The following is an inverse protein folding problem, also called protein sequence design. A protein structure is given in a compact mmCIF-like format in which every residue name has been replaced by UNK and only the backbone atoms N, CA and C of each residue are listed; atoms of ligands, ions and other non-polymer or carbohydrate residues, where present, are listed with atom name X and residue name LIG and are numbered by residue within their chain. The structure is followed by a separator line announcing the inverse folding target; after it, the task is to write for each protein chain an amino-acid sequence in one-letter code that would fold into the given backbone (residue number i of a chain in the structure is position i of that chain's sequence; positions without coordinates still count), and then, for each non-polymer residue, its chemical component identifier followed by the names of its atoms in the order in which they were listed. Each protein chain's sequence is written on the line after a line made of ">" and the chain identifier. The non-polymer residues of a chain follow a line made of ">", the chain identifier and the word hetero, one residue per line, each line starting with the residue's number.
data_IF_264163914130
#
_entry.id   IF_264163914130
#
_cell.length_a   1.000
_cell.length_b   1.000
_cell.length_c   1.000
_cell.angle_alpha   90.00
_cell.angle_beta   90.00
_cell.angle_gamma   90.00
#
_symmetry.space_group_name_H-M   'P 1'
#
loop_
_entity.id
_entity.type
_entity.pdbx_description
1 polymer ?
#
# COMPACT_ATOMS: atom_id res chain seq x y z
N UNK A 1 55.08 -23.43 6.12
CA UNK A 1 55.15 -22.30 4.63
C UNK A 1 54.00 -22.59 3.99
N UNK A 2 52.75 -22.05 3.43
CA UNK A 2 52.09 -21.42 4.42
C UNK A 2 50.71 -21.42 4.46
N UNK A 3 49.96 -21.03 4.82
CA UNK A 3 48.64 -20.24 6.14
C UNK A 3 48.39 -20.01 4.44
N UNK A 4 47.02 -19.85 4.27
CA UNK A 4 46.15 -18.79 4.84
C UNK A 4 44.54 -19.25 4.50
N UNK A 5 43.93 -19.60 5.43
CA UNK A 5 42.05 -19.46 5.60
C UNK A 5 41.79 -18.07 4.37
N UNK A 6 41.12 -18.29 3.69
CA UNK A 6 40.25 -17.18 2.97
C UNK A 6 39.08 -17.31 2.84
N UNK A 7 38.26 -17.74 3.88
CA UNK A 7 36.78 -17.88 4.25
C UNK A 7 36.20 -16.36 4.13
N UNK A 8 36.14 -15.63 2.54
CA UNK A 8 35.54 -14.32 2.92
C UNK A 8 35.09 -14.59 1.35
N UNK A 9 33.62 -14.39 0.99
CA UNK A 9 32.44 -13.90 1.43
C UNK A 9 31.30 -14.36 1.24
N UNK A 10 30.27 -15.05 1.69
CA UNK A 10 29.13 -14.07 1.96
C UNK A 10 28.46 -13.21 0.80
N UNK A 11 27.81 -13.90 -0.19
CA UNK A 11 27.09 -13.48 -0.56
C UNK A 11 25.55 -14.13 -0.13
N UNK A 12 24.94 -14.18 1.04
CA UNK A 12 23.24 -13.92 1.23
C UNK A 12 22.95 -12.96 0.89
N UNK A 13 22.76 -12.76 -0.80
CA UNK A 13 22.11 -11.21 -1.32
C UNK A 13 20.88 -11.77 -1.44
N UNK A 14 19.75 -12.80 -1.09
CA UNK A 14 18.48 -12.90 -1.15
C UNK A 14 18.10 -11.58 -1.08
N UNK A 15 17.93 -10.57 -1.68
CA UNK A 15 16.87 -9.76 -1.46
C UNK A 15 16.00 -9.96 -2.23
N UNK A 16 15.19 -10.28 -1.55
CA UNK A 16 13.66 -11.23 -1.75
C UNK A 16 13.52 -10.78 -2.61
N UNK A 17 12.42 -11.20 -3.99
CA UNK A 17 11.69 -11.35 -4.87
C UNK A 17 10.53 -9.81 -4.63
N UNK A 18 10.39 -10.04 -3.37
CA UNK A 18 9.31 -9.10 -2.55
C UNK A 18 10.00 -7.62 -2.59
N UNK A 19 11.56 -6.94 -2.03
CA UNK A 19 12.10 -6.21 -1.93
C UNK A 19 11.89 -5.10 -3.70
N UNK A 20 12.01 -6.00 -4.43
CA UNK A 20 11.93 -5.32 -5.78
C UNK A 20 10.55 -4.90 -6.21
N UNK A 21 9.19 -5.56 -5.64
CA UNK A 21 8.25 -5.22 -5.60
C UNK A 21 7.85 -4.00 -4.93
N UNK A 22 8.51 -3.19 -3.96
CA UNK A 22 8.81 -2.60 -3.17
C UNK A 22 9.67 -1.22 -3.64
N UNK A 23 10.49 -1.59 -4.24
CA UNK A 23 11.67 -0.59 -4.72
C UNK A 23 11.55 0.17 -6.03
N UNK A 24 10.35 0.88 -5.71
CA UNK A 24 9.94 1.55 -7.50
C UNK A 24 9.80 3.02 -7.02
N UNK A 25 10.48 4.28 -6.05
CA UNK A 25 10.31 5.10 -6.07
C UNK A 25 9.40 6.31 -6.13
N UNK A 26 7.81 5.25 -6.05
CA UNK A 26 6.71 6.62 -6.47
C UNK A 26 6.39 6.37 -4.91
N UNK A 27 6.06 7.49 -4.67
CA UNK A 27 5.25 8.05 -3.06
C UNK A 27 4.04 7.58 -3.09
N UNK A 28 3.62 7.19 -2.45
CA UNK A 28 2.45 6.60 -2.12
C UNK A 28 1.43 7.94 -2.72
N UNK A 29 1.81 9.51 -2.53
CA UNK A 29 0.90 9.57 -2.48
C UNK A 29 0.96 10.69 -4.29
N UNK A 30 1.58 9.11 -4.95
CA UNK A 30 1.57 9.85 -6.62
C UNK A 30 0.64 8.29 -7.34
N UNK A 31 0.09 6.76 -6.79
CA UNK A 31 -0.47 6.07 -6.99
C UNK A 31 -2.05 6.62 -7.25
N UNK A 32 -2.54 5.68 -8.27
CA UNK A 32 -4.13 6.03 -8.39
C UNK A 32 -4.64 4.84 -7.06
N UNK A 33 -6.41 5.12 -7.23
CA UNK A 33 -6.77 4.08 -6.38
C UNK A 33 -6.60 2.67 -6.59
N UNK A 34 -6.21 1.98 -7.72
CA UNK A 34 -6.22 0.75 -8.28
C UNK A 34 -4.91 0.22 -7.66
N UNK A 35 -3.83 1.34 -7.91
CA UNK A 35 -2.21 1.24 -7.62
C UNK A 35 -2.29 0.73 -6.22
N UNK A 36 -2.90 2.05 -5.10
CA UNK A 36 -2.73 1.85 -3.89
C UNK A 36 -3.48 0.31 -3.68
N UNK A 37 -4.86 -0.08 -3.75
CA UNK A 37 -5.08 -1.02 -3.35
C UNK A 37 -4.43 -2.15 -3.78
N UNK A 38 -4.35 -2.72 -4.74
CA UNK A 38 -3.19 -3.58 -5.22
C UNK A 38 -2.41 -4.02 -4.31
N UNK A 39 -1.54 -2.45 -3.75
CA UNK A 39 -0.11 -2.58 -2.74
C UNK A 39 -1.08 -3.23 -1.85
N UNK A 40 -2.31 -2.53 -0.92
CA UNK A 40 -2.26 -2.78 0.42
C UNK A 40 -2.72 -4.43 0.50
N UNK A 41 -3.22 -5.38 -0.84
CA UNK A 41 -3.29 -6.52 -1.23
C UNK A 41 -1.74 -7.26 -0.53
N UNK A 42 -1.13 -6.95 -1.81
CA UNK A 42 0.20 -7.39 -1.44
C UNK A 42 0.76 -6.72 -0.26
N UNK A 43 0.73 -6.31 0.88
CA UNK A 43 1.03 -5.76 2.13
C UNK A 43 -0.25 -6.83 3.24
N UNK A 44 -0.85 -6.90 2.70
CA UNK A 44 -1.89 -8.18 3.65
C UNK A 44 -1.27 -9.29 3.57
N UNK A 45 -1.18 -9.84 2.06
CA UNK A 45 -0.49 -11.27 1.86
C UNK A 45 0.23 -11.27 2.36
N UNK A 46 1.67 -10.42 2.55
CA UNK A 46 2.96 -10.33 3.44
C UNK A 46 3.08 -10.84 4.59
N UNK A 47 1.78 -9.96 5.45
CA UNK A 47 1.65 -10.28 6.47
C UNK A 47 1.24 -11.16 7.06
N UNK A 48 0.43 -12.48 6.07
CA UNK A 48 -0.06 -13.63 6.65
C UNK A 48 0.76 -14.53 6.99
N UNK A 49 2.12 -14.23 6.09
CA UNK A 49 2.97 -14.89 6.43
C UNK A 49 3.38 -15.57 7.48
N UNK A 50 4.01 -17.02 7.89
CA UNK A 50 3.91 -17.29 9.35
C UNK A 50 5.68 -17.26 9.20
N UNK A 51 6.56 -17.19 8.07
CA UNK A 51 8.11 -16.87 8.83
C UNK A 51 8.45 -15.49 8.90
N UNK A 52 7.30 -14.38 8.56
CA UNK A 52 7.53 -13.17 8.64
C UNK A 52 8.34 -12.63 10.12
N UNK A 53 9.52 -12.10 10.32
CA UNK A 53 10.15 -11.63 11.24
C UNK A 53 9.50 -10.54 11.71
N UNK A 54 9.33 -10.20 13.07
CA UNK A 54 8.90 -9.01 14.17
C UNK A 54 8.84 -7.48 13.21
N UNK A 55 10.20 -7.29 13.22
CA UNK A 55 10.98 -6.14 12.78
C UNK A 55 10.13 -5.93 11.23
N UNK A 56 10.22 -7.17 10.27
CA UNK A 56 9.36 -6.26 9.31
C UNK A 56 7.50 -6.26 9.18
N UNK A 57 7.13 -7.09 9.80
CA UNK A 57 5.91 -7.34 10.15
C UNK A 57 5.63 -6.17 10.90
N UNK A 58 6.54 -4.97 11.59
CA UNK A 58 5.82 -3.49 11.95
C UNK A 58 6.39 -2.86 10.61
N UNK A 59 6.95 -3.08 10.27
CA UNK A 59 7.47 -1.99 8.90
C UNK A 59 6.25 -2.36 7.86
N UNK A 60 6.02 -3.53 7.51
CA UNK A 60 5.20 -3.54 6.38
C UNK A 60 3.34 -3.32 7.26
N UNK A 61 3.09 -3.23 8.64
CA UNK A 61 2.27 -2.59 8.91
C UNK A 61 1.97 -1.08 8.78
N UNK A 62 2.93 -0.51 9.37
CA UNK A 62 2.81 1.34 9.17
C UNK A 62 3.06 1.63 7.61
N UNK A 63 3.95 0.43 6.37
CA UNK A 63 3.07 1.04 5.18
C UNK A 63 1.79 0.87 4.79
N UNK A 64 1.36 -0.22 5.68
CA UNK A 64 -0.21 -0.50 5.01
C UNK A 64 -1.06 0.72 5.95
N UNK A 65 -0.96 0.91 6.91
CA UNK A 65 -1.72 2.42 7.29
C UNK A 65 -1.42 3.07 6.32
N UNK A 66 -0.49 4.05 5.59
CA UNK A 66 0.12 4.98 4.96
C UNK A 66 -0.88 4.61 3.48
N UNK A 67 -0.69 3.26 2.75
CA UNK A 67 -1.08 3.00 1.94
C UNK A 67 -2.79 3.07 1.90
N UNK A 68 -3.76 2.67 2.89
CA UNK A 68 -4.68 2.62 3.31
C UNK A 68 -5.07 4.10 3.57
N UNK A 69 -4.48 4.84 4.23
CA UNK A 69 -5.38 6.06 4.37
C UNK A 69 -5.06 6.99 2.75
N UNK A 70 -4.01 6.77 2.27
CA UNK A 70 -4.14 7.30 0.69
C UNK A 70 -4.89 7.06 -0.48
N UNK A 71 -5.13 5.49 -0.58
CA UNK A 71 -6.50 4.79 -0.71
C UNK A 71 -7.94 5.49 -0.49
N UNK A 72 -8.15 5.95 1.14
CA UNK A 72 -9.39 6.19 1.90
C UNK A 72 -9.63 7.92 1.27
N UNK A 73 -8.54 8.70 1.31
CA UNK A 73 -8.37 10.36 0.35
C UNK A 73 -8.43 10.18 -0.87
N UNK A 74 -8.39 9.36 -1.51
CA UNK A 74 -8.46 9.09 -3.05
C UNK A 74 -10.30 9.17 -3.10
N UNK A 75 -10.95 7.97 -2.56
CA UNK A 75 -12.28 7.58 -2.31
C UNK A 75 -13.16 9.30 -2.31
N UNK A 76 -12.73 9.59 -0.59
CA UNK A 76 -13.26 10.94 -0.06
C UNK A 76 -13.09 11.94 -1.33
N UNK A 77 -11.81 12.05 -2.09
CA UNK A 77 -11.87 12.93 -3.31
C UNK A 77 -12.55 13.09 -4.42
N UNK A 78 -13.24 11.72 -4.77
CA UNK A 78 -14.32 11.12 -6.04
C UNK A 78 -15.17 11.32 -5.35
N UNK A 79 -15.78 10.99 -4.17
CA UNK A 79 -17.08 11.15 -3.41
C UNK A 79 -17.55 12.88 -3.60
N UNK A 80 -16.46 13.62 -3.17
CA UNK A 80 -16.87 14.93 -3.00
C UNK A 80 -17.10 15.58 -4.71
N UNK A 81 -16.38 15.23 -5.59
CA UNK A 81 -16.79 15.12 -6.78
C UNK A 81 -17.86 14.88 -7.40
N UNK A 82 -18.55 13.99 -7.46
CA UNK A 82 -19.99 13.48 -7.32
C UNK A 82 -21.05 14.29 -6.96
N UNK A 83 -20.55 14.68 -5.23
CA UNK A 83 -21.59 15.49 -5.12
C UNK A 83 -21.57 16.57 -5.43
N UNK A 84 -20.87 17.19 -5.87
CA UNK A 84 -20.61 18.57 -6.78
C UNK A 84 -21.38 18.38 -7.91
N UNK A 85 -21.13 17.64 -8.68
CA UNK A 85 -22.26 17.42 -9.65
C UNK A 85 -22.99 16.57 -9.83
N UNK A 86 -23.79 16.31 -8.42
CA UNK A 86 -25.42 15.96 -8.58
C UNK A 86 -25.67 17.19 -7.88
N UNK A 87 -26.32 18.07 -7.89
CA UNK A 87 -27.25 18.45 -6.79
C UNK A 87 -28.24 17.80 -6.67
N UNK A 88 -28.27 17.58 -5.06
CA UNK A 88 -29.42 17.37 -4.64
C UNK A 88 -30.63 16.05 -5.29
N UNK A 89 -30.21 15.24 -5.64
CA UNK A 89 -31.10 13.85 -5.68
C UNK A 89 -32.08 13.57 -4.60
N UNK A 90 -31.94 14.54 -3.35
CA UNK A 90 -32.57 14.77 -2.11
C UNK A 90 -33.62 15.66 -2.28
N UNK A 91 -33.69 16.99 -3.34
CA UNK A 91 -34.82 17.94 -2.82
C UNK A 91 -35.22 17.55 -3.91
N UNK A 92 -35.48 16.18 -5.41
CA UNK A 92 -36.65 15.99 -5.80
C UNK A 92 -37.88 15.02 -4.83
N UNK A 93 -37.24 14.77 -3.83
CA UNK A 93 -38.21 13.69 -2.68
C UNK A 93 -38.99 14.46 -1.84
N UNK A 94 -38.78 15.81 -1.76
CA UNK A 94 -39.11 16.62 -1.12
C UNK A 94 -40.76 17.60 -1.47
N UNK A 95 -40.87 17.61 -2.97
CA UNK A 95 -41.79 18.54 -3.49
C UNK A 95 -43.27 17.61 -4.34
N UNK A 96 -42.63 16.36 -3.58
CA UNK A 96 -44.43 15.73 -3.87
C UNK A 96 -45.35 15.83 -2.65
N UNK A 97 -45.46 16.43 -1.97
CA UNK A 97 -46.08 16.58 -0.60
C UNK A 97 -47.13 18.07 -0.73
N UNK A 98 -47.31 18.60 -1.87
CA UNK A 98 -48.40 19.70 -1.83
C UNK A 98 -49.71 19.39 -2.83
#
# INVERSE_FOLDING_TARGET
>A
MDDVTGSVDADDGTASATDRLFDGLRAVDDLDYEDLFAHLEAIVAALEREDLPLERAVALYERGVSVSRAASARLDAAELRISRLTPDAEASLRDDSQ
#
